data_IF_622877866363
#
_entry.id   IF_622877866363
#
_cell.length_a   1.000
_cell.length_b   1.000
_cell.length_c   1.000
_cell.angle_alpha   90.00
_cell.angle_beta   90.00
_cell.angle_gamma   90.00
#
_symmetry.space_group_name_H-M   'P 1'
#
loop_
_entity.id
_entity.type
_entity.pdbx_description
1 polymer ?
#
# COMPACT_ATOMS: atom_id res chain seq x y z
N UNK A 1 -18.19 7.03 -9.36
CA UNK A 1 -17.08 6.54 -10.53
C UNK A 1 -16.26 5.40 -9.31
N UNK A 2 -15.46 4.81 -10.31
CA UNK A 2 -14.70 3.73 -9.32
C UNK A 2 -12.83 3.95 -9.65
N UNK A 3 -12.05 3.98 -8.74
CA UNK A 3 -10.68 4.12 -8.78
C UNK A 3 -9.95 2.89 -8.78
N UNK A 4 -8.83 2.63 -8.90
CA UNK A 4 -7.62 1.46 -8.57
C UNK A 4 -6.85 1.97 -7.55
N UNK A 5 -7.01 0.96 -6.63
CA UNK A 5 -6.41 1.58 -5.41
C UNK A 5 -5.06 0.11 -5.23
N UNK A 6 -3.96 0.00 -4.55
CA UNK A 6 -3.32 -0.36 -4.54
C UNK A 6 -2.55 -0.78 -3.20
N UNK A 7 -3.08 -2.03 -2.15
CA UNK A 7 -2.49 -2.25 -1.08
C UNK A 7 -1.80 -2.69 -0.87
N UNK A 8 -0.70 -2.16 -0.10
CA UNK A 8 0.25 -3.27 0.48
C UNK A 8 0.68 -3.62 1.93
N UNK A 9 -0.23 -3.32 2.85
CA UNK A 9 -0.48 -3.59 4.21
C UNK A 9 -1.70 -4.43 4.74
N UNK A 10 -1.95 -3.93 5.75
CA UNK A 10 -2.97 -4.62 6.86
C UNK A 10 -4.31 -4.58 5.98
N UNK A 11 -4.53 -3.63 5.03
CA UNK A 11 -5.74 -3.83 4.38
C UNK A 11 -5.63 -4.92 3.44
N UNK A 12 -4.28 -6.22 3.22
CA UNK A 12 -4.80 -7.20 2.41
C UNK A 12 -5.73 -8.39 2.65
N UNK A 13 -6.65 -9.09 1.68
CA UNK A 13 -6.93 -10.43 2.20
C UNK A 13 -6.41 -11.40 3.35
N UNK A 14 -7.29 -11.32 4.45
CA UNK A 14 -7.25 -12.08 5.88
C UNK A 14 -6.06 -11.10 6.78
N UNK A 15 -6.24 -9.95 6.93
CA UNK A 15 -5.38 -8.84 7.79
C UNK A 15 -6.88 -8.43 8.29
N UNK A 16 -7.21 -7.63 9.62
CA UNK A 16 -7.92 -6.90 10.27
C UNK A 16 -8.91 -5.86 9.84
N UNK A 17 -7.83 -5.49 8.73
CA UNK A 17 -8.76 -4.42 8.21
C UNK A 17 -9.36 -4.54 6.49
N UNK A 18 -9.18 -6.05 6.05
CA UNK A 18 -10.16 -6.61 4.83
C UNK A 18 -11.60 -6.27 4.76
N UNK A 19 -12.09 -5.80 6.07
CA UNK A 19 -13.58 -5.78 6.13
C UNK A 19 -14.09 -4.19 5.26
N UNK A 20 -12.79 -3.51 5.23
CA UNK A 20 -13.04 -1.94 4.86
C UNK A 20 -13.07 -2.05 3.35
N UNK A 21 -13.07 -3.18 2.65
CA UNK A 21 -12.50 -3.58 1.08
C UNK A 21 -13.77 -4.31 0.74
N UNK A 22 -14.95 -5.25 1.36
CA UNK A 22 -15.54 -5.44 1.24
C UNK A 22 -16.92 -5.32 1.01
N UNK A 23 -17.23 -5.85 -0.67
CA UNK A 23 -18.14 -5.72 -2.00
C UNK A 23 -16.83 -4.61 -2.91
N UNK A 24 -15.57 -4.75 -2.89
CA UNK A 24 -15.14 -4.61 -3.52
C UNK A 24 -14.08 -5.18 -4.63
N UNK A 25 -14.17 -4.94 -6.00
CA UNK A 25 -13.38 -5.82 -6.92
C UNK A 25 -12.29 -6.08 -6.90
N UNK A 26 -11.78 -6.97 -6.49
CA UNK A 26 -10.00 -7.70 -6.46
C UNK A 26 -9.90 -7.75 -7.89
N UNK A 27 -9.00 -7.27 -8.30
CA UNK A 27 -8.31 -6.94 -10.03
C UNK A 27 -6.91 -7.93 -9.92
N UNK A 28 -6.29 -8.20 -8.74
CA UNK A 28 -5.11 -9.07 -9.22
C UNK A 28 -3.87 -8.58 -7.89
N UNK A 29 -2.75 -9.20 -7.93
CA UNK A 29 -1.76 -8.92 -7.24
C UNK A 29 -0.71 -7.80 -8.13
N UNK A 30 -0.48 -6.67 -7.74
CA UNK A 30 0.31 -5.81 -8.56
C UNK A 30 1.64 -5.44 -7.56
N UNK A 31 2.67 -4.90 -8.47
CA UNK A 31 3.76 -4.40 -7.80
C UNK A 31 4.32 -2.80 -8.21
N UNK A 32 4.78 -2.42 -7.38
CA UNK A 32 5.28 -1.11 -7.15
C UNK A 32 6.57 -0.99 -8.61
N UNK A 33 6.74 0.09 -9.21
CA UNK A 33 7.81 0.50 -9.96
C UNK A 33 9.09 1.00 -8.63
N UNK A 34 10.39 1.00 -8.71
CA UNK A 34 11.55 0.79 -7.30
C UNK A 34 11.65 1.87 -7.69
N UNK A 35 10.56 2.84 -7.00
CA UNK A 35 11.11 3.99 -6.82
C UNK A 35 10.37 4.19 -5.43
N UNK A 36 10.09 3.50 -4.37
CA UNK A 36 8.70 2.86 -3.14
C UNK A 36 10.09 2.63 -2.15
N UNK A 37 9.89 3.04 -1.05
CA UNK A 37 10.23 2.15 0.25
C UNK A 37 9.33 1.53 1.26
N UNK A 38 9.11 1.01 2.41
CA UNK A 38 8.15 0.53 3.09
C UNK A 38 9.13 0.89 4.59
N UNK A 39 8.37 1.43 5.15
CA UNK A 39 9.26 1.85 6.60
C UNK A 39 8.16 1.19 7.59
N UNK A 40 8.41 1.07 8.84
CA UNK A 40 7.67 0.35 9.83
C UNK A 40 7.74 1.58 10.82
N UNK A 41 6.24 1.83 11.10
CA UNK A 41 5.44 2.65 11.34
C UNK A 41 4.96 2.53 12.61
N UNK A 42 4.55 1.61 12.62
CA UNK A 42 3.81 0.48 14.40
C UNK A 42 3.64 -0.63 14.11
N UNK A 43 2.22 -0.87 13.88
CA UNK A 43 1.87 -2.46 13.53
C UNK A 43 1.27 -2.32 11.91
N UNK A 44 1.51 -1.47 11.00
CA UNK A 44 1.38 -1.42 9.82
C UNK A 44 2.69 -0.82 9.11
N UNK A 45 2.94 -0.81 7.91
CA UNK A 45 3.81 -0.70 6.68
C UNK A 45 3.32 0.93 6.60
N UNK A 46 4.32 1.97 6.39
CA UNK A 46 4.10 3.12 5.60
C UNK A 46 4.82 3.23 4.39
N UNK A 47 4.42 2.99 2.87
CA UNK A 47 5.21 3.43 2.26
C UNK A 47 5.29 4.86 1.69
N UNK A 48 6.87 5.05 1.38
CA UNK A 48 7.16 6.57 0.70
C UNK A 48 7.71 6.31 -0.20
N UNK A 49 7.35 7.39 -1.36
CA UNK A 49 8.43 7.56 -2.35
C UNK A 49 9.79 8.14 -2.27
N UNK A 50 11.07 7.44 -3.03
CA UNK A 50 12.07 7.77 -2.71
C UNK A 50 13.12 8.17 -4.05
N UNK A 51 13.74 9.08 -4.25
CA UNK A 51 14.69 9.03 -5.41
C UNK A 51 14.79 8.30 -6.46
N UNK A 52 15.28 7.98 -7.55
CA UNK A 52 15.36 6.98 -8.71
C UNK A 52 16.88 6.51 -7.98
N UNK A 53 16.80 4.67 -8.23
CA UNK A 53 17.94 4.03 -7.84
C UNK A 53 17.85 3.71 -6.67
N UNK A 54 16.89 4.54 -5.11
CA UNK A 54 16.59 4.37 -4.14
C UNK A 54 15.53 3.48 -3.27
N UNK A 55 14.90 2.79 -4.55
CA UNK A 55 13.79 2.32 -4.12
C UNK A 55 13.58 0.95 -4.18
N UNK A 56 12.45 0.26 -3.58
CA UNK A 56 12.29 -0.79 -4.13
C UNK A 56 10.81 -1.52 -4.86
N UNK A 57 10.75 -2.71 -5.74
CA UNK A 57 9.62 -2.57 -5.86
C UNK A 57 8.58 -3.33 -5.40
N UNK A 58 7.78 -2.74 -4.23
CA UNK A 58 6.93 -3.58 -3.12
C UNK A 58 5.77 -4.26 -3.98
N UNK A 59 5.18 -5.54 -3.70
CA UNK A 59 4.40 -6.50 -3.72
C UNK A 59 2.84 -5.65 -2.85
N UNK A 60 1.86 -5.69 -3.65
CA UNK A 60 0.60 -5.55 -3.02
C UNK A 60 -0.54 -6.08 -3.83
N UNK A 61 -1.74 -5.82 -3.73
CA UNK A 61 -2.98 -6.06 -4.11
C UNK A 61 -3.46 -4.73 -4.87
N UNK A 62 -3.90 -4.92 -5.79
CA UNK A 62 -4.66 -3.89 -6.73
C UNK A 62 -6.74 -4.43 -6.58
N UNK A 63 -7.41 -3.12 -6.06
CA UNK A 63 -8.76 -3.53 -6.24
C UNK A 63 -8.95 -2.23 -6.45
N UNK A 64 -10.27 -2.62 -7.07
CA UNK A 64 -10.82 -1.31 -7.64
C UNK A 64 -12.40 -1.49 -6.92
N UNK A 65 -11.96 0.34 -6.19
CA UNK A 65 -13.08 0.35 -5.19
C UNK A 65 -13.78 1.91 -5.42
N UNK A 66 -15.13 2.15 -5.21
CA UNK A 66 -15.93 2.95 -5.44
C UNK A 66 -15.48 4.12 -4.31
N UNK A 67 -15.80 5.22 -4.82
CA UNK A 67 -15.79 6.87 -4.34
C UNK A 67 -15.77 6.45 -2.66
N UNK A 68 -17.17 5.95 -2.17
CA UNK A 68 -17.74 5.64 -0.93
C UNK A 68 -16.61 5.28 0.09
N UNK A 69 -16.03 4.25 -0.73
CA UNK A 69 -15.15 3.19 0.16
C UNK A 69 -14.02 3.97 0.34
N UNK A 70 -12.95 4.95 -0.64
CA UNK A 70 -12.21 5.40 -0.61
C UNK A 70 -12.69 6.80 0.49
N UNK A 71 -13.25 7.03 0.61
CA UNK A 71 -13.83 8.09 1.86
C UNK A 71 -13.63 7.08 3.37
N UNK A 72 -14.49 5.79 2.95
CA UNK A 72 -13.78 5.37 4.36
C UNK A 72 -12.69 5.18 4.75
N UNK A 73 -11.99 4.32 3.75
CA UNK A 73 -10.58 4.38 3.98
C UNK A 73 -9.54 5.76 4.06
N UNK A 74 -9.97 6.76 3.70
CA UNK A 74 -9.52 7.85 4.04
C UNK A 74 -9.58 8.22 5.11
N UNK A 75 -10.93 7.85 6.36
CA UNK A 75 -10.99 8.24 7.91
C UNK A 75 -10.18 7.24 8.30
N UNK A 76 -10.14 5.69 8.07
CA UNK A 76 -9.65 4.36 8.97
C UNK A 76 -8.13 4.71 8.95
N UNK A 77 -7.53 5.96 7.84
CA UNK A 77 -5.85 5.22 7.29
C UNK A 77 -6.11 6.86 8.31
N UNK A 78 -6.39 7.95 8.80
CA UNK A 78 -6.14 9.25 9.17
C UNK A 78 -5.90 9.84 8.28
N UNK A 79 -6.05 10.38 6.69
CA UNK A 79 -6.14 11.48 6.11
C UNK A 79 -6.46 12.76 6.44
N UNK A 80 -7.52 12.60 7.26
CA UNK A 80 -8.11 13.99 7.99
C UNK A 80 -6.53 14.46 8.88
N UNK A 81 -6.42 13.55 9.24
CA UNK A 81 -5.14 13.92 9.98
C UNK A 81 -3.70 14.09 9.94
N UNK A 82 -4.30 14.25 8.18
CA UNK A 82 -2.37 13.75 7.72
C UNK A 82 -1.46 12.64 8.39
N UNK A 83 -1.76 12.02 8.33
CA UNK A 83 -1.28 10.39 8.69
C UNK A 83 -0.94 9.81 7.58
N UNK A 84 -1.91 9.82 6.97
CA UNK A 84 -1.61 9.01 5.39
C UNK A 84 -1.96 10.27 4.48
N UNK A 85 -1.96 10.06 3.08
CA UNK A 85 -2.22 10.83 2.09
C UNK A 85 -2.40 9.78 1.31
N UNK A 86 -3.73 10.07 -0.10
CA UNK A 86 -3.83 9.68 -1.57
C UNK A 86 -2.71 9.92 -2.74
N UNK A 87 -2.01 8.85 -2.96
CA UNK A 87 -1.51 9.36 -4.16
C UNK A 87 -1.52 8.68 -5.30
N UNK A 88 -1.08 8.85 -6.70
CA UNK A 88 -0.99 7.88 -7.98
C UNK A 88 0.50 7.24 -7.57
N UNK A 89 0.59 5.79 -7.51
CA UNK A 89 1.89 5.21 -7.36
C UNK A 89 1.90 4.77 -9.13
N UNK A 90 3.21 4.73 -9.38
CA UNK A 90 3.60 4.22 -10.87
C UNK A 90 3.87 1.97 -10.19
N UNK A 91 2.85 1.54 -11.14
CA UNK A 91 2.75 -0.15 -11.33
C UNK A 91 3.32 -0.61 -12.20
N UNK A 92 4.30 -1.98 -11.99
CA UNK A 92 4.54 -2.72 -13.25
C UNK A 92 3.42 -3.13 -13.97
N UNK A 93 3.74 -3.71 -15.24
CA UNK A 93 2.68 -4.41 -15.77
C UNK A 93 2.36 -5.89 -14.72
N UNK A 94 0.83 -5.53 -15.43
CA UNK A 94 -0.11 -5.51 -16.08
C UNK A 94 -0.96 -4.03 -15.60
N UNK A 95 -0.27 -3.09 -14.77
CA UNK A 95 -1.55 -2.07 -13.54
C UNK A 95 -0.66 -1.13 -14.09
N UNK A 96 0.72 -1.02 -15.28
CA UNK A 96 0.79 0.32 -15.39
C UNK A 96 0.05 1.21 -16.39
N UNK A 97 -0.83 0.72 -17.19
CA UNK A 97 -2.33 0.93 -17.81
C UNK A 97 -2.83 2.48 -17.45
N UNK A 98 -3.17 2.39 -16.39
CA UNK A 98 -4.13 3.63 -15.27
C UNK A 98 -3.86 3.92 -14.29
N UNK A 99 -3.61 5.19 -13.69
CA UNK A 99 -3.29 5.57 -12.38
C UNK A 99 -3.58 4.35 -11.50
N UNK A 100 -3.11 4.17 -11.03
CA UNK A 100 -3.08 3.30 -9.17
C UNK A 100 -3.37 4.16 -8.17
N UNK A 101 -4.07 4.54 -6.87
CA UNK A 101 -3.57 5.28 -5.78
C UNK A 101 -3.36 4.56 -4.81
N UNK A 102 -2.37 4.65 -4.16
CA UNK A 102 -1.74 3.98 -2.90
C UNK A 102 -1.84 5.24 -2.00
N UNK A 103 -1.85 5.10 -0.10
CA UNK A 103 -1.53 5.80 0.51
C UNK A 103 -0.07 5.41 0.77
N UNK A 104 0.28 6.99 1.23
CA UNK A 104 1.30 7.13 1.23
C UNK A 104 1.90 7.62 2.80
N UNK A 105 2.63 7.37 3.18
CA UNK A 105 2.33 8.02 4.82
C UNK A 105 3.43 9.43 4.95
N UNK A 106 2.56 10.40 5.41
CA UNK A 106 2.88 11.37 5.40
C UNK A 106 3.95 12.30 6.24
N UNK A 107 4.03 11.67 7.31
CA UNK A 107 5.03 12.15 8.37
C UNK A 107 6.72 11.17 8.09
N UNK A 108 7.23 12.55 8.87
CA UNK A 108 8.62 12.12 7.87
C UNK A 108 9.70 10.75 8.92
N UNK A 109 9.85 10.16 7.70
CA UNK A 109 10.24 8.17 8.18
C UNK A 109 11.37 8.60 8.29
N UNK A 110 12.61 9.55 8.92
CA UNK A 110 14.10 9.60 9.29
C UNK A 110 14.23 8.58 10.93
N UNK A 111 13.13 8.79 11.50
CA UNK A 111 13.28 7.90 12.60
C UNK A 111 12.88 6.54 13.08
N UNK A 112 11.71 6.04 11.35
CA UNK A 112 11.56 5.02 11.63
C UNK A 112 12.49 4.05 10.74
N UNK A 113 12.31 2.66 11.07
CA UNK A 113 12.90 1.41 10.83
C UNK A 113 12.67 1.48 9.54
N UNK A 114 13.78 1.14 8.86
CA UNK A 114 13.18 0.62 6.65
C UNK A 114 12.70 -1.04 7.04
N UNK A 115 11.90 -1.26 6.50
CA UNK A 115 11.07 -2.64 6.10
C UNK A 115 12.23 -3.29 5.45
N UNK A 116 13.08 -4.02 5.66
CA UNK A 116 13.79 -4.92 4.56
C UNK A 116 13.41 -5.76 3.54
N UNK A 117 12.10 -6.25 3.45
CA UNK A 117 11.30 -6.60 2.62
C UNK A 117 10.37 -5.90 1.61
N UNK A 118 10.17 -7.02 0.30
CA UNK A 118 9.57 -6.12 -0.48
C UNK A 118 8.12 -6.50 -0.18
N UNK A 119 7.58 -7.18 0.03
CA UNK A 119 6.13 -7.66 0.78
C UNK A 119 5.88 -7.60 2.38
N UNK A 120 4.77 -7.07 2.24
CA UNK A 120 3.92 -6.66 4.15
C UNK A 120 2.94 -7.74 4.24
N UNK A 121 2.67 -8.70 5.35
CA UNK A 121 3.71 -8.60 6.16
C UNK A 121 4.43 -9.32 5.95
N UNK A 122 6.02 -9.19 6.48
CA UNK A 122 7.42 -10.07 6.78
C UNK A 122 6.81 -11.49 6.36
N UNK A 123 6.42 -12.31 5.60
CA UNK A 123 6.64 -13.60 5.58
C UNK A 123 8.03 -13.89 5.49
N UNK A 124 8.36 -14.19 6.60
CA UNK A 124 9.79 -15.29 7.15
C UNK A 124 9.01 -16.71 6.65
N UNK A 125 9.72 -16.77 5.40
CA UNK A 125 9.26 -18.63 5.41
C UNK A 125 10.88 -18.70 6.24
N UNK A 126 10.32 -19.21 7.06
CA UNK A 126 11.15 -20.49 8.41
C UNK A 126 10.72 -21.41 7.36
N UNK A 127 11.66 -22.21 6.77
CA UNK A 127 11.54 -23.98 6.27
C UNK A 127 11.25 -24.33 8.33
N UNK A 128 10.33 -25.14 8.24
CA UNK A 128 10.37 -25.39 9.58
C UNK A 128 10.96 -27.11 9.13
N UNK A 129 12.01 -26.46 10.52
CA UNK A 129 13.22 -27.90 10.11
C UNK A 129 12.56 -28.97 10.79
#
# INVERSE_FOLDING_TARGET
MTQRLFVYGTLKRGLSRHAALAGQRFLGPGRTQPHYRLYVVADFPGLVRVADGAGRSIRGEVWEVSEACLRRLDEIEGVADALFYRAPVELTPPFDDRPVLAYLYAAPVRRLREFPGDEWPYRSSHPAD
#
